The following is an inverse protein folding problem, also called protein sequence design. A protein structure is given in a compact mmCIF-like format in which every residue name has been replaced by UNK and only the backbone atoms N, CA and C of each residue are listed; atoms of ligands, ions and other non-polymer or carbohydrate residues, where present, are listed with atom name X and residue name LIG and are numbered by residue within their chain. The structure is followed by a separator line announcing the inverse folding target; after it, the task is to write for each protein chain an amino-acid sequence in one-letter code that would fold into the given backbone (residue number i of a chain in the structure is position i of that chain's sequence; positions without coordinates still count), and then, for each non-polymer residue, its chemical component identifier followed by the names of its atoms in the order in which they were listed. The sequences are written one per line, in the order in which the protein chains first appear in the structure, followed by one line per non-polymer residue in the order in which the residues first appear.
data_IF_631026164457
#
_entry.id   IF_631026164457
#
_cell.length_a   1.000
_cell.length_b   1.000
_cell.length_c   1.000
_cell.angle_alpha   90.00
_cell.angle_beta   90.00
_cell.angle_gamma   90.00
#
_symmetry.space_group_name_H-M   'P 1'
#
loop_
_entity.id
_entity.type
_entity.pdbx_description
1 polymer ?
#
# COMPACT_ATOMS: atom_id res chain seq x y z
N UNK A 1 -3.86 -12.16 -9.78
CA UNK A 1 -4.28 -10.84 -8.59
C UNK A 1 -4.14 -10.05 -9.69
N UNK A 2 -4.72 -8.95 -8.15
CA UNK A 2 -5.28 -7.30 -8.89
C UNK A 2 -4.41 -6.49 -8.29
N UNK A 3 -4.01 -5.48 -8.98
CA UNK A 3 -3.24 -4.41 -7.98
C UNK A 3 -4.44 -3.36 -8.22
N UNK A 4 -4.25 -2.71 -6.79
CA UNK A 4 -5.26 -1.30 -6.62
C UNK A 4 -4.10 -0.29 -6.35
N UNK A 5 -4.67 0.89 -6.78
CA UNK A 5 -3.83 2.17 -6.83
C UNK A 5 -4.22 2.87 -6.22
N UNK A 6 -4.55 3.25 -4.50
CA UNK A 6 -4.92 4.01 -3.42
C UNK A 6 -4.78 5.63 -3.59
N UNK A 7 -3.67 6.13 -4.06
CA UNK A 7 -3.05 7.43 -4.31
C UNK A 7 -3.90 8.75 -3.86
N UNK A 8 -5.02 8.69 -4.91
CA UNK A 8 -6.36 9.27 -4.52
C UNK A 8 -6.84 10.25 -3.11
N UNK A 9 -6.37 9.06 -1.86
CA UNK A 9 -7.23 8.93 -0.68
C UNK A 9 -5.92 9.98 -0.07
N UNK A 10 -5.12 10.79 -0.52
CA UNK A 10 -4.07 11.84 0.07
C UNK A 10 -4.77 13.14 -0.41
N UNK A 11 -5.74 13.11 -1.27
CA UNK A 11 -6.00 14.75 -1.86
C UNK A 11 -7.15 15.63 -1.04
N UNK A 12 -8.38 14.74 -0.99
CA UNK A 12 -9.24 15.40 0.34
C UNK A 12 -10.48 14.58 0.44
N UNK A 13 -11.31 14.73 0.90
CA UNK A 13 -12.30 13.88 1.48
C UNK A 13 -12.16 12.98 1.83
N UNK A 14 -11.33 12.22 2.80
CA UNK A 14 -10.53 11.47 2.99
C UNK A 14 -11.44 10.31 3.79
N UNK A 15 -12.44 10.61 4.32
CA UNK A 15 -13.21 10.00 5.03
C UNK A 15 -14.63 9.20 3.91
N UNK A 16 -14.72 10.03 2.61
CA UNK A 16 -15.72 9.48 1.85
C UNK A 16 -14.41 8.64 0.98
N UNK A 17 -13.57 8.74 0.69
CA UNK A 17 -12.63 8.02 -0.32
C UNK A 17 -12.41 6.35 0.28
N UNK A 18 -11.76 6.90 1.81
CA UNK A 18 -11.66 6.04 2.31
C UNK A 18 -12.49 4.63 2.27
N UNK A 19 -14.41 5.04 2.94
CA UNK A 19 -15.16 4.39 2.12
C UNK A 19 -15.67 3.73 1.04
N UNK A 20 -15.34 4.59 -0.28
CA UNK A 20 -15.18 4.43 -1.08
C UNK A 20 -14.57 3.46 -1.68
N UNK A 21 -13.30 3.31 -1.10
CA UNK A 21 -12.04 2.64 -1.48
C UNK A 21 -12.51 0.86 -0.73
N UNK A 22 -12.75 1.08 0.62
CA UNK A 22 -13.41 -0.13 1.00
C UNK A 22 -14.68 -1.10 0.38
N UNK A 23 -15.28 -0.43 -0.19
CA UNK A 23 -16.80 -0.68 -0.85
C UNK A 23 -16.31 -1.64 -2.08
N UNK A 24 -15.10 -1.04 -3.18
CA UNK A 24 -14.75 -1.30 -4.09
C UNK A 24 -13.82 -2.63 -3.50
N UNK A 25 -12.93 -2.60 -2.64
CA UNK A 25 -12.89 -3.79 -2.16
C UNK A 25 -13.62 -4.37 -1.75
N UNK A 26 -14.33 -4.34 -0.91
CA UNK A 26 -15.49 -5.85 -0.93
C UNK A 26 -16.07 -6.33 -1.78
N UNK A 27 -17.04 -5.57 -3.22
CA UNK A 27 -17.07 -5.50 -4.58
C UNK A 27 -16.27 -6.75 -4.82
N UNK A 28 -14.83 -6.52 -5.04
CA UNK A 28 -14.01 -7.06 -5.64
C UNK A 28 -13.51 -8.47 -4.85
N UNK A 29 -13.30 -8.65 -3.93
CA UNK A 29 -13.37 -10.17 -2.55
C UNK A 29 -14.72 -11.37 -3.09
N UNK A 30 -15.82 -10.57 -3.59
CA UNK A 30 -16.88 -11.62 -4.02
C UNK A 30 -16.18 -12.44 -5.36
N UNK A 31 -15.24 -12.79 -5.96
CA UNK A 31 -14.21 -12.97 -7.33
C UNK A 31 -13.40 -13.71 -6.44
N UNK A 32 -13.04 -14.34 -7.08
CA UNK A 32 -11.80 -15.16 -5.99
C UNK A 32 -10.89 -14.66 -6.89
N UNK A 33 -10.56 -13.68 -6.15
CA UNK A 33 -9.22 -13.15 -6.60
C UNK A 33 -8.11 -12.50 -5.88
N UNK A 34 -6.98 -12.69 -5.93
CA UNK A 34 -5.54 -11.97 -5.35
C UNK A 34 -6.28 -10.76 -4.78
N UNK A 35 -6.12 -9.57 -3.80
CA UNK A 35 -6.15 -8.53 -4.44
C UNK A 35 -4.93 -7.88 -3.50
N UNK A 36 -3.79 -7.07 -4.07
CA UNK A 36 -2.75 -6.57 -3.95
C UNK A 36 -2.84 -5.08 -3.98
N UNK A 37 -2.54 -4.30 -2.91
CA UNK A 37 -2.14 -2.73 -2.65
C UNK A 37 -1.20 -2.32 -2.96
N UNK A 38 -1.55 -1.35 -4.28
CA UNK A 38 -0.25 -0.94 -5.02
C UNK A 38 -0.01 0.38 -4.35
N UNK A 39 0.82 0.46 -3.05
CA UNK A 39 1.45 1.69 -2.63
C UNK A 39 0.18 2.03 -1.51
N UNK A 40 -0.15 3.42 -1.43
CA UNK A 40 -1.36 3.60 -0.34
C UNK A 40 -1.18 3.34 1.07
N UNK A 41 -0.12 3.20 1.88
CA UNK A 41 0.76 3.39 3.28
C UNK A 41 -0.50 3.81 3.81
N UNK A 42 -1.31 5.20 3.55
CA UNK A 42 -2.10 5.68 4.39
C UNK A 42 -3.40 4.87 4.77
N UNK A 43 -4.39 4.77 3.31
CA UNK A 43 -5.32 3.81 3.49
C UNK A 43 -5.25 2.43 3.88
N UNK A 44 -3.97 2.00 3.59
CA UNK A 44 -3.53 0.44 4.37
C UNK A 44 -3.56 0.56 5.87
N UNK A 45 -2.88 1.58 6.27
CA UNK A 45 -2.38 2.17 7.56
C UNK A 45 -3.11 1.95 8.38
N UNK A 46 -4.82 2.92 8.15
CA UNK A 46 -5.98 2.99 8.26
C UNK A 46 -6.83 1.51 8.64
N UNK A 47 -7.05 0.94 7.14
CA UNK A 47 -7.65 -0.76 7.38
C UNK A 47 -6.65 -1.52 8.76
N UNK A 48 -5.38 -1.38 8.57
CA UNK A 48 -5.37 -2.32 9.85
C UNK A 48 -5.32 -1.77 11.25
N UNK A 49 -5.57 -0.26 11.59
CA UNK A 49 -6.18 0.41 12.75
C UNK A 49 -7.60 -0.40 12.66
N UNK A 50 -8.39 0.10 12.03
CA UNK A 50 -9.73 -0.28 12.27
C UNK A 50 -9.42 -1.63 12.09
N UNK A 51 -8.50 -2.82 11.74
CA UNK A 51 -8.74 -4.20 12.44
C UNK A 51 -9.83 -4.61 11.03
N UNK A 52 -9.47 -4.53 9.64
CA UNK A 52 -10.59 -4.56 8.47
C UNK A 52 -9.16 -4.99 7.12
N UNK A 53 -8.49 -5.15 7.38
CA UNK A 53 -7.50 -5.30 6.58
C UNK A 53 -7.53 -6.25 5.79
N UNK A 54 -7.81 -7.13 6.46
CA UNK A 54 -7.42 -8.78 5.90
C UNK A 54 -8.56 -9.28 5.26
N UNK A 55 -9.58 -8.27 5.52
CA UNK A 55 -10.93 -8.83 5.02
C UNK A 55 -11.25 -8.07 3.42
N UNK A 56 -10.47 -6.98 3.18
CA UNK A 56 -10.30 -6.19 2.32
C UNK A 56 -9.25 -6.68 0.87
N UNK A 57 -8.40 -7.19 1.12
CA UNK A 57 -7.25 -7.19 0.52
C UNK A 57 -6.05 -8.48 1.10
N UNK A 58 -5.56 -8.95 0.60
CA UNK A 58 -4.05 -10.14 0.74
C UNK A 58 -2.57 -9.75 1.11
N UNK A 59 -2.63 -8.22 0.44
CA UNK A 59 -1.53 -8.15 0.46
C UNK A 59 -1.05 -6.68 -0.27
N UNK A 60 0.38 -5.92 0.28
CA UNK A 60 0.57 -4.82 -0.31
C UNK A 60 2.13 -4.98 -1.47
N UNK A 61 2.05 -4.42 -2.22
CA UNK A 61 3.15 -3.66 -2.71
C UNK A 61 3.97 -2.40 -2.62
N UNK A 62 5.07 -2.48 -2.63
CA UNK A 62 5.57 -1.05 -1.91
C UNK A 62 6.73 -0.79 -2.97
N UNK A 63 6.56 0.19 -3.74
CA UNK A 63 8.24 0.57 -4.55
C UNK A 63 9.15 1.20 -3.28
N UNK A 64 10.16 1.49 -4.08
CA UNK A 64 11.41 2.83 -3.83
C UNK A 64 11.55 2.61 -2.08
N UNK A 65 11.60 1.42 -1.28
CA UNK A 65 11.95 1.24 -0.07
C UNK A 65 13.70 1.98 0.19
N UNK A 66 14.09 1.13 -0.20
CA UNK A 66 15.43 0.63 -0.39
C UNK A 66 16.56 1.74 -1.49
N UNK A 67 15.27 1.74 -2.44
CA UNK A 67 16.07 2.45 -3.68
C UNK A 67 15.22 3.87 -4.12
N UNK A 68 16.26 4.53 -4.95
CA UNK A 68 15.43 6.08 -5.16
C UNK A 68 16.18 6.03 -6.77
N UNK A 69 14.74 6.48 -7.46
CA UNK A 69 14.56 7.22 -8.67
C UNK A 69 14.66 8.55 -9.15
N UNK A 70 15.89 8.97 -9.55
CA UNK A 70 15.76 10.67 -10.17
C UNK A 70 15.63 10.61 -11.27
N UNK A 71 14.05 11.28 -11.67
CA UNK A 71 13.74 11.23 -13.21
C UNK A 71 14.10 12.40 -14.10
N UNK A 72 14.55 13.42 -12.64
CA UNK A 72 15.55 14.60 -13.74
C UNK A 72 16.84 14.11 -14.04
N UNK A 73 17.48 13.50 -13.15
CA UNK A 73 19.27 13.15 -13.61
C UNK A 73 19.34 11.81 -14.30
N UNK A 74 18.02 11.59 -14.19
CA UNK A 74 18.24 9.63 -15.06
C UNK A 74 18.77 8.75 -14.24
N UNK A 75 19.13 9.08 -12.91
CA UNK A 75 19.55 8.20 -11.59
C UNK A 75 19.59 7.11 -11.03
N UNK A 76 19.79 6.10 -10.39
CA UNK A 76 19.56 5.37 -9.50
C UNK A 76 19.85 5.75 -8.23
N UNK A 77 19.58 5.53 -7.15
CA UNK A 77 20.64 6.24 -6.05
C UNK A 77 19.50 5.12 -5.11
N UNK A 78 20.25 5.47 -3.78
CA UNK A 78 19.40 4.75 -2.16
C UNK A 78 18.60 6.31 -1.88
N UNK A 79 17.52 5.02 -1.11
CA UNK A 79 16.54 6.14 -0.75
C UNK A 79 17.30 6.47 0.71
N UNK A 80 16.41 7.81 0.91
CA UNK A 80 16.58 8.54 2.03
C UNK A 80 16.34 7.51 3.23
N UNK A 81 17.12 7.71 4.28
CA UNK A 81 17.32 6.92 5.52
C UNK A 81 16.33 7.04 5.92
N UNK A 82 15.49 7.76 6.03
CA UNK A 82 14.42 8.48 7.08
C UNK A 82 12.51 7.75 6.24
N UNK A 83 12.76 7.76 4.82
CA UNK A 83 12.26 6.97 4.45
C UNK A 83 12.05 5.23 4.43
N UNK A 84 13.35 4.80 4.01
CA UNK A 84 13.35 3.56 4.24
C UNK A 84 13.19 3.08 5.90
N UNK A 85 12.83 4.00 6.61
CA UNK A 85 12.57 3.30 8.04
C UNK A 85 11.50 3.72 8.46
N UNK A 86 10.39 4.55 7.74
CA UNK A 86 9.28 4.46 7.67
C UNK A 86 8.52 3.24 6.80
N UNK A 87 9.20 2.46 6.10
CA UNK A 87 8.02 1.65 5.22
C UNK A 87 8.76 0.32 5.94
N UNK A 88 9.88 0.30 6.23
CA UNK A 88 10.26 -0.79 7.06
C UNK A 88 9.45 -0.99 8.15
N UNK A 89 9.18 0.11 9.29
CA UNK A 89 8.23 0.23 10.11
C UNK A 89 6.69 -0.17 9.61
N UNK A 90 6.10 0.12 8.71
CA UNK A 90 4.74 0.36 7.91
C UNK A 90 4.96 -1.46 7.44
N UNK A 91 5.60 -2.08 6.49
CA UNK A 91 5.60 -3.10 6.33
C UNK A 91 5.92 -4.53 7.06
N UNK A 92 6.44 -4.00 8.33
CA UNK A 92 6.40 -4.85 9.56
C UNK A 92 5.11 -5.15 9.89
N UNK A 93 4.30 -3.72 9.88
CA UNK A 93 3.32 -4.09 10.52
C UNK A 93 1.86 -4.80 9.72
N UNK A 94 1.90 -4.62 8.28
CA UNK A 94 1.08 -5.13 7.36
C UNK A 94 1.36 -6.53 7.68
N UNK A 95 3.04 -7.16 7.62
CA UNK A 95 3.26 -8.57 7.64
C UNK A 95 2.50 -9.13 9.27
N UNK A 96 2.83 -8.29 10.05
CA UNK A 96 2.20 -8.97 11.46
C UNK A 96 0.29 -9.01 11.37
N UNK A 97 -0.28 -8.17 10.22
CA UNK A 97 -1.55 -9.00 10.14
C UNK A 97 -1.99 -10.15 9.26
N UNK A 98 -0.80 -10.94 9.00
CA UNK A 98 -0.56 -12.08 8.00
C UNK A 98 -0.75 -11.61 6.67
N UNK A 99 -0.82 -10.14 6.18
CA UNK A 99 -0.86 -10.14 4.71
C UNK A 99 0.72 -10.26 4.08
N UNK A 100 0.39 -10.38 2.43
CA UNK A 100 1.90 -10.59 1.43
C UNK A 100 2.22 -9.14 1.86
N UNK A 101 3.53 -9.24 1.29
CA UNK A 101 4.40 -8.00 1.23
C UNK A 101 5.70 -8.02 0.12
N UNK A 102 5.05 -7.25 -0.93
CA UNK A 102 5.64 -7.43 -2.20
C UNK A 102 6.41 -6.29 -1.97
N UNK A 103 8.53 -6.33 -2.83
CA UNK A 103 8.96 -5.10 -2.65
C UNK A 103 9.70 -4.77 -4.44
N UNK A 104 9.50 -3.64 -4.91
CA UNK A 104 9.63 -3.38 -6.03
C UNK A 104 10.86 -2.21 -6.14
N UNK A 105 12.25 -2.60 -6.27
CA UNK A 105 13.36 -1.83 -5.77
C UNK A 105 14.12 -1.44 -7.46
N UNK A 106 14.36 -0.28 -7.90
CA UNK A 106 14.70 0.14 -9.34
C UNK A 106 16.74 -0.38 -8.84
#
# INVERSE_FOLDING_TARGET
MLAINTDVYYHYQTDSIFEGLCAILKGLKKYDLTLIINGGDTFVSRCIEENIASSLFDGVNQETVFTRIDFTSKTYGQQAEAETTYFQEYLSKVKKCGLSVYLLEY
#
